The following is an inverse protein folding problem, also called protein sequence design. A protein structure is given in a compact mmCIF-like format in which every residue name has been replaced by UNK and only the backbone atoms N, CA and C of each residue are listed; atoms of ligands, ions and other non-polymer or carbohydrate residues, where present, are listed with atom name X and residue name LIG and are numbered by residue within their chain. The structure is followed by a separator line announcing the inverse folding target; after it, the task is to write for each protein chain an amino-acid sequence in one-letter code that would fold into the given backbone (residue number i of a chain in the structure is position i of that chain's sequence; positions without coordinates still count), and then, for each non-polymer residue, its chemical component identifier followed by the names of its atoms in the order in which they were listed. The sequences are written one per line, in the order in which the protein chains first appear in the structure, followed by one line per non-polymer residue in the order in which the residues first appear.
data_IF_827433601611
#
_entry.id   IF_827433601611
#
_cell.length_a   1.000
_cell.length_b   1.000
_cell.length_c   1.000
_cell.angle_alpha   90.00
_cell.angle_beta   90.00
_cell.angle_gamma   90.00
#
_symmetry.space_group_name_H-M   'P 1'
#
loop_
_entity.id
_entity.type
_entity.pdbx_description
1 polymer ?
#
# COMPACT_ATOMS: atom_id res chain seq x y z
N UNK A 1 20.18 -9.63 -6.30
CA UNK A 1 19.51 -10.40 -5.08
C UNK A 1 21.22 -9.58 -3.92
N UNK A 2 20.47 -8.96 -3.24
CA UNK A 2 21.24 -8.18 -1.93
C UNK A 2 21.75 -9.17 -0.96
N UNK A 3 22.52 -9.28 -0.19
CA UNK A 3 22.26 -10.00 1.14
C UNK A 3 22.33 -8.81 2.57
N UNK A 4 21.79 -7.63 2.29
CA UNK A 4 21.43 -6.54 3.31
C UNK A 4 20.39 -5.85 3.01
N UNK A 5 19.93 -4.56 3.58
CA UNK A 5 19.34 -3.88 2.72
C UNK A 5 19.35 -3.32 1.46
N UNK A 6 17.99 -2.72 0.51
CA UNK A 6 18.81 -1.84 -0.66
C UNK A 6 18.50 -0.88 -0.33
N UNK A 7 18.80 0.11 -0.76
CA UNK A 7 18.67 1.77 -1.11
C UNK A 7 18.50 1.81 -2.75
N UNK A 8 17.51 2.72 -3.02
CA UNK A 8 17.45 3.11 -4.51
C UNK A 8 17.08 4.37 -4.33
N UNK A 9 17.77 5.56 -5.34
CA UNK A 9 17.00 6.80 -6.18
C UNK A 9 17.22 7.40 -7.33
N UNK A 10 16.47 7.48 -7.26
CA UNK A 10 15.92 7.94 -8.90
C UNK A 10 15.61 9.38 -8.81
N UNK A 11 16.00 10.43 -9.84
CA UNK A 11 15.78 11.78 -10.18
C UNK A 11 14.89 11.91 -11.04
N UNK A 12 13.74 10.80 -11.61
CA UNK A 12 13.01 10.41 -12.65
C UNK A 12 12.57 9.12 -12.66
N UNK A 13 11.33 8.74 -13.74
CA UNK A 13 10.62 7.56 -13.24
C UNK A 13 11.62 6.21 -13.28
N UNK A 14 11.13 5.53 -12.37
CA UNK A 14 11.94 4.49 -12.27
C UNK A 14 11.28 2.98 -12.49
N UNK A 15 11.58 1.46 -13.25
CA UNK A 15 11.12 0.86 -12.99
C UNK A 15 11.71 0.19 -13.00
N UNK A 16 11.32 -1.46 -12.31
CA UNK A 16 12.07 -2.14 -11.18
C UNK A 16 11.08 -3.06 -11.82
N UNK A 17 12.20 -4.20 -12.33
CA UNK A 17 11.89 -5.78 -12.21
C UNK A 17 11.93 -6.50 -11.26
N UNK A 18 13.02 -6.65 -10.72
CA UNK A 18 13.27 -7.62 -9.51
C UNK A 18 14.46 -6.90 -8.55
N UNK A 19 13.96 -6.81 -7.54
CA UNK A 19 14.82 -6.60 -5.58
C UNK A 19 14.22 -7.46 -4.98
N UNK A 20 15.01 -8.24 -4.27
CA UNK A 20 15.10 -9.56 -3.51
C UNK A 20 15.67 -8.92 -2.38
N UNK A 21 15.77 -8.13 -1.51
CA UNK A 21 16.55 -8.18 -0.16
C UNK A 21 16.82 -8.86 0.69
N UNK A 22 17.77 -9.52 0.54
CA UNK A 22 17.87 -11.33 1.62
C UNK A 22 17.35 -12.07 1.95
N UNK A 23 16.34 -12.91 0.74
CA UNK A 23 15.50 -13.05 0.08
C UNK A 23 14.34 -13.00 1.28
N UNK A 24 14.11 -11.77 1.16
CA UNK A 24 12.49 -11.51 1.61
C UNK A 24 12.74 -11.20 3.04
N UNK A 25 13.85 -10.56 4.11
CA UNK A 25 14.68 -10.65 5.10
C UNK A 25 15.12 -9.22 5.35
N UNK A 26 15.47 -8.19 4.29
CA UNK A 26 16.20 -7.16 4.58
C UNK A 26 14.83 -6.12 4.14
N UNK A 27 15.26 -4.50 4.50
CA UNK A 27 14.38 -3.47 4.03
C UNK A 27 14.81 -3.13 2.83
N UNK A 28 14.25 -2.51 1.82
CA UNK A 28 13.91 -1.77 0.74
C UNK A 28 13.74 -0.65 0.58
N UNK A 29 14.09 0.54 0.29
CA UNK A 29 14.34 1.73 0.95
C UNK A 29 14.22 2.28 -0.92
N UNK A 30 13.09 3.01 -1.48
CA UNK A 30 12.93 3.42 -3.04
C UNK A 30 12.38 4.99 -2.96
N UNK A 31 13.08 5.59 -3.29
CA UNK A 31 13.01 7.47 -3.80
C UNK A 31 13.58 7.81 -5.04
N UNK A 32 11.80 8.13 -5.76
CA UNK A 32 12.12 8.80 -7.04
C UNK A 32 11.32 10.07 -7.37
N UNK A 33 12.26 11.01 -8.14
CA UNK A 33 11.12 12.15 -8.06
C UNK A 33 10.11 11.92 -8.68
N UNK A 34 10.12 11.02 -10.20
CA UNK A 34 8.90 10.94 -10.99
C UNK A 34 8.11 9.31 -10.65
N UNK A 35 7.63 8.36 -11.46
CA UNK A 35 6.41 7.72 -11.32
C UNK A 35 7.41 6.73 -10.67
N UNK A 36 6.94 5.58 -9.69
CA UNK A 36 7.81 4.21 -9.27
C UNK A 36 6.83 3.16 -10.07
N UNK A 37 7.10 2.21 -11.30
CA UNK A 37 6.75 1.51 -11.70
C UNK A 37 7.19 -0.04 -11.89
N UNK A 38 6.24 -0.96 -12.00
CA UNK A 38 7.44 -2.73 -11.97
C UNK A 38 6.96 -2.98 -13.47
N UNK A 39 7.31 -3.97 -13.80
CA UNK A 39 7.22 -4.48 -15.71
C UNK A 39 6.01 -5.65 -15.21
N UNK A 40 4.79 -4.78 -16.18
CA UNK A 40 3.75 -5.74 -16.10
C UNK A 40 3.93 -7.61 -16.72
N UNK A 41 2.92 -8.27 -15.57
CA UNK A 41 3.17 -9.40 -15.31
C UNK A 41 4.56 -10.50 -14.77
N UNK A 42 5.08 -9.48 -14.23
CA UNK A 42 6.35 -10.04 -13.67
C UNK A 42 6.37 -9.63 -12.07
N UNK A 43 5.67 -10.65 -11.13
CA UNK A 43 5.36 -10.36 -9.72
C UNK A 43 6.30 -10.88 -8.65
N UNK A 44 6.52 -10.72 -7.01
CA UNK A 44 6.96 -9.58 -7.05
C UNK A 44 8.03 -8.09 -7.55
N UNK A 45 7.68 -7.43 -7.82
CA UNK A 45 8.83 -6.42 -8.05
C UNK A 45 9.32 -6.42 -6.67
N UNK A 46 9.54 -6.28 -5.82
CA UNK A 46 10.04 -6.08 -4.36
C UNK A 46 9.66 -7.32 -3.38
N UNK A 47 10.82 -7.79 -2.80
CA UNK A 47 10.54 -9.18 -2.18
C UNK A 47 11.43 -8.58 -1.21
N UNK A 48 10.80 -7.94 0.32
CA UNK A 48 11.55 -7.77 1.13
C UNK A 48 10.81 -7.85 3.13
N UNK A 49 11.50 -7.89 4.06
CA UNK A 49 10.56 -7.68 5.43
C UNK A 49 9.69 -6.01 5.16
N UNK A 50 10.56 -5.08 4.92
CA UNK A 50 9.96 -3.77 4.78
C UNK A 50 10.02 -3.24 3.65
N UNK A 51 9.03 -2.47 2.84
CA UNK A 51 9.33 -1.50 1.89
C UNK A 51 8.85 0.16 2.10
N UNK A 52 9.70 0.79 2.19
CA UNK A 52 9.28 2.15 2.12
C UNK A 52 9.58 2.91 0.85
N UNK A 53 8.58 3.31 0.13
CA UNK A 53 8.63 3.66 -0.93
C UNK A 53 8.18 5.09 -1.23
N UNK A 54 8.49 5.80 -1.87
CA UNK A 54 8.45 7.30 -2.73
C UNK A 54 8.82 8.05 -3.54
N UNK A 55 7.31 8.12 -4.38
CA UNK A 55 7.35 9.24 -5.54
C UNK A 55 7.08 10.38 -5.62
N UNK A 56 8.02 11.19 -5.75
CA UNK A 56 8.11 12.71 -4.98
C UNK A 56 7.11 13.89 -5.87
N UNK A 57 7.16 13.45 -7.14
CA UNK A 57 5.86 14.20 -7.96
C UNK A 57 5.70 13.06 -9.01
N UNK A 58 5.44 12.31 -8.69
CA UNK A 58 4.46 11.11 -9.88
C UNK A 58 3.62 10.11 -8.69
N UNK A 59 3.18 9.03 -9.20
CA UNK A 59 2.44 7.49 -8.72
C UNK A 59 3.50 6.33 -8.46
N UNK A 60 3.30 5.79 -7.49
CA UNK A 60 2.95 4.73 -7.29
C UNK A 60 2.56 3.50 -8.01
N UNK A 61 2.94 2.87 -9.00
CA UNK A 61 2.00 1.91 -9.55
C UNK A 61 0.94 2.37 -10.79
N UNK A 62 0.42 2.07 -11.20
CA UNK A 62 -1.40 2.69 -11.71
C UNK A 62 -1.98 0.94 -11.56
N UNK A 63 -3.37 2.12 -12.02
CA UNK A 63 -4.63 1.45 -11.66
C UNK A 63 -4.58 -0.03 -12.26
N UNK A 64 -4.19 -0.12 -13.78
CA UNK A 64 -4.05 -1.14 -14.58
C UNK A 64 -2.89 -2.27 -14.02
N UNK A 65 -1.93 -1.49 -13.65
CA UNK A 65 -1.01 -2.38 -13.28
C UNK A 65 -0.23 -1.91 -11.86
N UNK A 66 -1.15 -2.13 -10.61
CA UNK A 66 -0.40 -2.08 -9.24
C UNK A 66 1.02 -2.34 -9.11
N UNK A 67 1.83 -1.34 -8.28
CA UNK A 67 3.37 -2.12 -7.88
C UNK A 67 3.16 -2.97 -7.23
N UNK A 68 3.78 -4.26 -7.50
CA UNK A 68 3.63 -5.38 -7.23
C UNK A 68 4.77 -5.48 -5.89
N UNK A 69 4.54 -6.09 -4.55
CA UNK A 69 5.64 -6.71 -3.81
C UNK A 69 5.16 -7.44 -2.89
N UNK A 70 6.48 -8.45 -2.25
CA UNK A 70 5.89 -9.63 -1.53
C UNK A 70 6.67 -9.21 -0.03
N UNK A 71 6.05 -8.03 0.71
CA UNK A 71 6.21 -7.43 1.92
C UNK A 71 5.69 -7.86 3.15
N UNK A 72 6.28 -7.96 4.35
CA UNK A 72 5.04 -7.44 5.52
C UNK A 72 4.77 -6.22 6.46
N UNK A 73 5.69 -5.27 5.87
CA UNK A 73 5.43 -3.99 6.44
C UNK A 73 5.52 -2.72 4.90
N UNK A 74 4.96 -1.76 5.02
CA UNK A 74 4.89 -1.04 4.05
C UNK A 74 4.55 0.16 4.50
N UNK A 75 5.72 1.21 3.95
CA UNK A 75 5.33 2.70 3.90
C UNK A 75 5.17 2.85 2.57
N UNK A 76 4.22 3.92 1.82
CA UNK A 76 4.21 4.74 0.92
C UNK A 76 3.64 6.51 0.88
N UNK A 77 4.70 6.80 0.05
CA UNK A 77 3.82 8.08 -0.26
C UNK A 77 4.43 8.32 -1.57
N UNK A 78 3.50 9.15 -2.80
CA UNK A 78 3.18 9.55 -3.90
C UNK A 78 1.72 10.39 -4.29
N UNK A 79 1.54 10.81 -5.43
CA UNK A 79 0.67 11.59 -5.66
C UNK A 79 -0.37 10.56 -5.54
N UNK A 80 -0.42 9.33 -6.89
CA UNK A 80 -1.38 8.11 -6.18
C UNK A 80 -0.65 6.80 -5.64
N UNK A 81 -1.27 6.01 -5.19
CA UNK A 81 -0.73 5.08 -4.52
C UNK A 81 -1.42 3.80 -4.89
N UNK A 82 -0.96 3.01 -6.13
CA UNK A 82 -1.31 1.66 -6.69
C UNK A 82 -0.56 0.40 -6.02
N UNK A 83 -0.84 -0.55 -4.97
CA UNK A 83 -0.06 -1.53 -4.31
C UNK A 83 -0.89 -2.83 -4.80
N UNK A 84 -0.02 -3.56 -4.70
CA UNK A 84 -0.55 -4.78 -4.42
C UNK A 84 0.92 -5.77 -3.73
N UNK A 85 0.19 -6.71 -3.01
CA UNK A 85 0.75 -7.51 -1.97
C UNK A 85 0.60 -8.89 -1.91
N UNK A 86 1.27 -9.91 -1.62
CA UNK A 86 0.85 -11.23 -1.98
C UNK A 86 0.72 -12.26 -0.71
N UNK A 87 0.57 -11.41 0.02
CA UNK A 87 0.61 -11.51 1.56
C UNK A 87 -0.23 -11.27 2.78
N UNK A 88 -0.26 -11.27 4.17
CA UNK A 88 -0.41 -10.43 4.99
C UNK A 88 0.41 -9.13 5.11
N UNK A 89 -0.47 -8.12 5.43
CA UNK A 89 0.40 -7.03 5.18
C UNK A 89 0.44 -5.71 5.88
N UNK A 90 1.29 -5.09 6.99
CA UNK A 90 1.35 -4.32 8.15
C UNK A 90 1.79 -2.63 7.59
N UNK A 91 0.61 -1.87 7.45
CA UNK A 91 1.18 -1.00 7.29
C UNK A 91 1.52 0.13 8.39
N UNK A 92 2.65 0.82 8.21
CA UNK A 92 3.39 2.00 8.50
C UNK A 92 2.17 3.48 8.40
N UNK A 93 2.48 3.91 7.42
CA UNK A 93 2.14 4.77 6.45
C UNK A 93 1.65 4.78 5.15
N UNK A 94 0.16 4.82 4.58
CA UNK A 94 0.38 5.10 2.93
C UNK A 94 -0.51 6.15 2.79
N UNK A 95 0.11 7.55 2.02
CA UNK A 95 -0.34 8.62 1.44
C UNK A 95 0.00 8.89 0.32
N UNK A 96 -1.53 9.56 -0.25
CA UNK A 96 -1.78 9.91 -1.47
C UNK A 96 -2.01 11.16 -1.40
N UNK A 97 -0.80 11.95 -1.93
CA UNK A 97 -0.33 13.34 -1.86
C UNK A 97 -2.07 14.47 -1.96
N UNK A 98 -1.98 13.62 -3.16
CA UNK A 98 -3.18 14.76 -3.97
C UNK A 98 -4.83 15.06 -3.15
N UNK A 99 -5.56 15.89 -3.24
CA UNK A 99 -6.52 15.95 -2.70
C UNK A 99 -7.32 15.29 -3.28
N UNK A 100 -7.61 15.20 -4.24
CA UNK A 100 -7.97 13.93 -4.76
C UNK A 100 -7.57 12.64 -5.24
N UNK A 101 -6.43 12.30 -4.73
CA UNK A 101 -5.06 11.10 -4.72
C UNK A 101 -6.29 9.77 -4.67
N UNK A 102 -5.34 8.67 -5.36
CA UNK A 102 -6.45 7.45 -5.28
C UNK A 102 -5.07 6.40 -4.28
N UNK A 103 -5.61 5.97 -3.18
CA UNK A 103 -5.26 4.83 -2.68
C UNK A 103 -5.46 3.27 -3.01
N UNK A 104 -5.01 3.07 -3.59
CA UNK A 104 -5.37 1.72 -3.84
C UNK A 104 -4.84 0.30 -3.63
N UNK A 105 -5.59 -0.46 -3.27
CA UNK A 105 -4.42 -1.30 -2.09
C UNK A 105 -5.18 -2.82 -2.53
N UNK A 106 -4.41 -4.01 -2.86
CA UNK A 106 -4.87 -5.65 -3.42
C UNK A 106 -3.66 -6.32 -1.93
N UNK A 107 -4.44 -6.93 -1.40
CA UNK A 107 -3.47 -7.83 -0.41
C UNK A 107 -4.60 -9.38 -0.24
N UNK A 108 -3.52 -10.54 -0.32
CA UNK A 108 -3.64 -11.60 -0.45
C UNK A 108 -3.24 -12.23 0.96
N UNK A 109 -3.82 -11.37 1.79
CA UNK A 109 -4.02 -11.60 3.17
C UNK A 109 -4.88 -10.77 3.91
N UNK A 110 -4.55 -10.43 5.33
CA UNK A 110 -4.92 -9.45 6.47
C UNK A 110 -4.14 -8.37 6.01
N UNK A 111 -4.49 -6.85 6.07
CA UNK A 111 -4.18 -5.74 6.44
C UNK A 111 -4.50 -5.43 7.96
N UNK A 112 -3.10 -4.73 8.33
CA UNK A 112 -3.49 -4.33 9.71
C UNK A 112 -2.73 -3.03 10.01
N UNK A 113 -2.73 -2.21 11.08
CA UNK A 113 -1.74 -1.02 11.29
C UNK A 113 -0.27 -1.38 12.33
N UNK A 114 0.32 -0.75 11.87
CA UNK A 114 1.99 -1.25 12.55
C UNK A 114 1.01 -0.64 14.19
N UNK A 115 0.66 0.14 14.33
CA UNK A 115 0.45 1.37 15.70
C UNK A 115 -0.59 1.84 15.63
N UNK A 116 -1.38 2.19 16.40
CA UNK A 116 -2.38 3.01 16.84
C UNK A 116 -2.55 4.13 15.70
N UNK A 117 -1.17 4.75 15.73
CA UNK A 117 -1.18 5.88 14.53
C UNK A 117 -0.58 5.38 13.25
N UNK A 118 -0.97 4.62 12.59
CA UNK A 118 -0.80 3.98 11.61
C UNK A 118 -2.01 4.34 10.66
N UNK A 119 -1.80 4.88 9.63
CA UNK A 119 -2.98 5.86 8.78
C UNK A 119 -2.79 5.18 7.08
N UNK A 120 -3.78 5.10 6.85
CA UNK A 120 -4.21 5.50 4.91
C UNK A 120 -4.80 7.05 4.85
N UNK A 121 -3.85 7.58 3.50
CA UNK A 121 -4.83 9.37 3.71
C UNK A 121 -4.79 9.21 1.96
N UNK A 122 -5.78 10.03 1.70
CA UNK A 122 -5.70 10.73 0.35
C UNK A 122 -7.16 10.90 0.22
N UNK A 123 -7.47 11.33 -1.32
CA UNK A 123 -8.64 11.63 -1.61
C UNK A 123 -9.66 10.19 -1.30
N UNK A 124 -9.86 9.39 -1.94
CA UNK A 124 -10.26 7.66 -2.28
C UNK A 124 -9.02 6.82 -2.62
N UNK A 125 -9.92 5.97 -1.13
CA UNK A 125 -9.21 5.03 -0.53
C UNK A 125 -10.22 3.28 -1.76
N UNK A 126 -9.26 2.86 -2.28
CA UNK A 126 -10.37 1.73 -2.63
C UNK A 126 -9.17 0.37 -2.14
N UNK A 127 -9.99 -0.56 -1.75
CA UNK A 127 -9.12 -1.60 -0.51
C UNK A 127 -10.01 -3.16 -1.03
N UNK A 128 -8.86 -3.87 -1.64
CA UNK A 128 -9.23 -5.26 -1.97
C UNK A 128 -8.82 -6.30 -1.30
N UNK A 129 -9.13 -6.66 -0.10
CA UNK A 129 -8.30 -7.62 0.64
C UNK A 129 -9.33 -9.10 1.13
N UNK A 130 -8.31 -10.08 0.89
CA UNK A 130 -8.86 -11.42 0.66
C UNK A 130 -8.55 -11.75 2.31
N UNK A 131 -8.61 -11.30 3.22
CA UNK A 131 -8.50 -11.42 5.09
C UNK A 131 -9.03 -10.05 5.54
N UNK A 132 -9.34 -9.70 6.49
CA UNK A 132 -9.47 -8.94 7.25
C UNK A 132 -8.95 -7.07 7.08
N UNK A 133 -9.38 -6.46 6.91
CA UNK A 133 -8.83 -4.81 7.06
C UNK A 133 -8.96 -4.06 8.35
N UNK A 134 -7.93 -4.27 9.35
CA UNK A 134 -7.96 -3.74 10.34
C UNK A 134 -8.32 -5.37 11.55
N UNK A 135 -8.46 -4.70 12.85
CA UNK A 135 -8.96 -5.64 13.98
C UNK A 135 -10.00 -4.86 14.95
N UNK A 136 -10.94 -5.73 15.79
CA UNK A 136 -11.96 -4.98 16.71
C UNK A 136 -10.49 -4.38 17.64
N UNK A 137 -9.35 -4.70 18.30
CA UNK A 137 -8.40 -4.17 19.23
C UNK A 137 -7.67 -3.23 18.23
N UNK A 138 -7.53 -2.86 16.99
CA UNK A 138 -6.27 -2.06 16.44
C UNK A 138 -6.99 -1.91 14.90
N UNK A 139 -8.30 -0.48 14.75
CA UNK A 139 -9.22 -0.41 13.72
C UNK A 139 -7.77 0.14 12.91
N UNK A 140 -7.55 -0.04 11.38
CA UNK A 140 -7.17 0.73 10.40
C UNK A 140 -7.41 2.30 10.82
N UNK A 141 -6.39 3.33 10.95
CA UNK A 141 -7.52 4.65 10.58
C UNK A 141 -7.12 5.34 9.28
N UNK A 142 -7.91 5.75 8.61
CA UNK A 142 -8.30 5.85 7.32
C UNK A 142 -8.25 7.38 7.22
N UNK A 143 -7.54 8.81 6.78
CA UNK A 143 -8.16 10.31 6.49
C UNK A 143 -8.27 10.22 4.92
N UNK A 144 -9.75 9.88 4.47
CA UNK A 144 -10.17 9.57 3.23
C UNK A 144 -11.45 10.34 2.74
N UNK A 145 -11.75 11.13 1.94
CA UNK A 145 -12.97 11.74 1.13
C UNK A 145 -13.90 10.54 0.96
N UNK A 146 -13.08 9.24 0.08
CA UNK A 146 -14.61 8.16 -0.24
C UNK A 146 -13.70 6.76 0.12
N UNK A 147 -14.59 6.02 0.15
CA UNK A 147 -13.89 4.13 1.17
C UNK A 147 -14.99 3.88 -0.14
N UNK A 148 -13.92 2.66 -1.03
CA UNK A 148 -14.88 1.36 -2.21
C UNK A 148 -14.02 0.21 -0.93
N UNK A 149 -14.25 -0.64 -0.32
CA UNK A 149 -13.57 -1.36 0.38
C UNK A 149 -14.33 -2.94 0.45
N UNK A 150 -13.46 -3.49 0.28
CA UNK A 150 -14.05 -5.64 0.23
C UNK A 150 -12.63 -6.18 1.02
N UNK A 151 -13.68 -6.86 2.30
CA UNK A 151 -12.57 -7.69 2.79
C UNK A 151 -13.18 -8.86 3.34
N UNK A 152 -12.43 -9.71 4.16
CA UNK A 152 -13.52 -11.04 4.96
C UNK A 152 -13.91 -9.87 6.27
N UNK A 153 -13.86 -9.14 7.05
CA UNK A 153 -13.77 -8.04 8.19
C UNK A 153 -13.41 -6.75 7.91
N UNK A 154 -14.35 -5.82 8.57
CA UNK A 154 -13.43 -4.50 8.04
C UNK A 154 -14.05 -4.10 9.45
N UNK A 155 -12.54 -3.06 9.89
CA UNK A 155 -12.52 -2.46 11.00
C UNK A 155 -11.92 -1.31 10.63
N UNK A 156 -12.64 0.25 10.47
CA UNK A 156 -12.05 1.04 9.94
C UNK A 156 -12.22 2.55 11.38
N UNK A 157 -11.60 2.94 11.13
CA UNK A 157 -11.44 4.20 12.14
C UNK A 157 -11.57 5.49 11.12
N UNK A 158 -12.06 6.26 10.36
CA UNK A 158 -11.93 7.23 9.42
C UNK A 158 -11.69 8.91 10.31
N UNK A 159 -10.99 9.42 10.12
CA UNK A 159 -10.80 11.16 10.64
C UNK A 159 -11.21 11.75 9.75
N UNK A 160 -11.18 11.88 8.66
CA UNK A 160 -11.85 13.19 7.43
C UNK A 160 -13.31 13.86 7.60
N UNK A 161 -13.38 15.13 7.85
CA UNK A 161 -14.70 15.44 8.53
C UNK A 161 -15.83 15.21 7.18
N UNK A 162 -15.21 14.40 6.18
CA UNK A 162 -16.30 14.11 5.10
C UNK A 162 -15.58 12.68 4.89
N UNK A 163 -17.05 11.54 4.71
CA UNK A 163 -16.76 10.43 3.80
C UNK A 163 -18.26 9.64 3.21
N UNK A 164 -17.24 9.34 2.03
CA UNK A 164 -18.51 9.11 0.95
C UNK A 164 -17.92 7.59 1.15
N UNK A 165 -18.99 6.46 1.40
CA UNK A 165 -19.14 5.23 1.02
C UNK A 165 -19.58 4.81 0.05
N UNK A 166 -18.91 4.84 -0.89
CA UNK A 166 -19.17 3.86 -2.56
C UNK A 166 -19.18 2.67 -2.58
N UNK A 167 -18.86 1.87 -1.35
CA UNK A 167 -19.41 0.39 -1.72
C UNK A 167 -18.34 -0.48 -0.37
N UNK A 168 -19.24 -0.89 0.41
CA UNK A 168 -18.28 -1.68 1.67
C UNK A 168 -19.12 -3.14 1.36
N UNK A 169 -18.33 -4.39 1.36
CA UNK A 169 -18.68 -5.97 1.53
C UNK A 169 -17.54 -6.00 2.35
N UNK A 170 -18.21 -6.54 3.45
CA UNK A 170 -17.52 -8.06 4.31
C UNK A 170 -17.96 -9.19 4.07
N UNK A 171 -17.23 -10.43 3.83
CA UNK A 171 -17.58 -11.53 3.57
C UNK A 171 -18.40 -12.53 4.83
N UNK A 172 -17.31 -12.46 5.86
CA UNK A 172 -18.35 -13.11 7.30
C UNK A 172 -19.11 -11.78 7.62
N UNK A 173 -20.29 -12.35 7.68
CA UNK A 173 -21.55 -11.60 8.70
C UNK A 173 -21.76 -12.81 10.00
N UNK A 174 -21.95 -12.15 11.12
CA UNK A 174 -22.12 -12.68 12.12
C UNK A 174 -23.14 -12.11 12.93
#
# INVERSE_FOLDING_TARGET
KAEGDVSLTSPSDLTVDNINSSNGTGDVTIWVDGNLKDVPGKAPAVKAKRADLSAADGDIGTTDNPFSVSVSEVKASADNVYLENDRDLIVDEIHGKREDGTVQIRVDGALTGKTADSMISGGHLEAEINGSLGTPENRMNTDVDSIKAKADDIYLNNISDKMEIRGMTAENID
#
